data_IF_888298465385
#
_entry.id   IF_888298465385
#
_cell.length_a   1.000
_cell.length_b   1.000
_cell.length_c   1.000
_cell.angle_alpha   90.00
_cell.angle_beta   90.00
_cell.angle_gamma   90.00
#
_symmetry.space_group_name_H-M   'P 1'
#
loop_
_entity.id
_entity.type
_entity.pdbx_description
1 polymer ?
#
# COMPACT_ATOMS: atom_id res chain seq x y z
N UNK A 1 -19.46 13.16 -10.85
CA UNK A 1 -18.74 13.93 -10.35
C UNK A 1 -18.72 12.93 -8.60
N UNK A 2 -17.34 11.91 -8.86
CA UNK A 2 -17.52 11.14 -7.49
C UNK A 2 -16.77 12.21 -6.24
N UNK A 3 -17.27 12.57 -5.41
CA UNK A 3 -16.50 13.05 -4.47
C UNK A 3 -15.53 11.63 -3.51
N UNK A 4 -14.46 11.55 -3.94
CA UNK A 4 -13.96 10.88 -3.19
C UNK A 4 -13.46 11.34 -1.80
N UNK A 5 -13.56 11.20 -0.61
CA UNK A 5 -13.33 11.79 0.57
C UNK A 5 -11.67 12.09 0.33
N UNK A 6 -11.50 13.38 1.29
CA UNK A 6 -9.74 13.55 1.25
C UNK A 6 -9.18 12.40 1.14
N UNK A 7 -9.27 11.84 2.32
CA UNK A 7 -8.40 10.77 2.65
C UNK A 7 -8.61 9.62 1.82
N UNK A 8 -9.55 9.05 0.73
CA UNK A 8 -9.56 8.10 -0.03
C UNK A 8 -8.67 8.40 -1.71
N UNK A 9 -8.93 9.55 -1.43
CA UNK A 9 -8.13 10.43 -3.04
C UNK A 9 -7.03 10.23 -2.53
N UNK A 10 -6.07 10.75 -1.53
CA UNK A 10 -4.56 10.13 -0.90
C UNK A 10 -4.47 9.00 -0.57
N UNK A 11 -5.65 7.75 -0.10
CA UNK A 11 -5.18 6.67 -0.26
C UNK A 11 -5.30 5.89 -1.83
N UNK A 12 -5.62 6.02 -2.84
CA UNK A 12 -5.88 5.84 -4.53
C UNK A 12 -4.05 6.15 -4.76
N UNK A 13 -3.66 7.52 -4.55
CA UNK A 13 -1.96 7.87 -4.36
C UNK A 13 -1.32 7.02 -4.29
N UNK A 14 -1.31 6.89 -2.79
CA UNK A 14 -0.36 6.14 -1.72
C UNK A 14 -0.62 4.56 -2.36
N UNK A 15 -1.71 3.78 -2.74
CA UNK A 15 -1.99 2.77 -3.12
C UNK A 15 -1.46 2.49 -4.20
N UNK A 16 -1.52 3.55 -5.40
CA UNK A 16 -0.82 3.10 -6.57
C UNK A 16 0.63 2.66 -6.18
N UNK A 17 1.69 3.79 -5.90
CA UNK A 17 2.89 3.81 -5.24
C UNK A 17 3.14 2.55 -4.47
N UNK A 18 2.27 1.80 -3.26
CA UNK A 18 2.31 0.39 -2.84
C UNK A 18 2.54 -0.42 -3.99
N UNK A 19 1.92 -0.72 -4.92
CA UNK A 19 1.80 -1.54 -6.08
C UNK A 19 2.95 -1.45 -7.15
N UNK A 20 3.67 -0.15 -7.27
CA UNK A 20 4.91 -0.15 -7.50
C UNK A 20 6.25 -0.24 -6.76
N UNK A 21 5.78 -0.40 -5.45
CA UNK A 21 6.83 -1.02 -4.65
C UNK A 21 7.10 -2.08 -4.45
N UNK A 22 5.77 -2.94 -4.49
CA UNK A 22 5.47 -4.40 -4.62
C UNK A 22 5.58 -5.09 -5.78
N UNK A 23 7.58 -5.14 -5.86
CA UNK A 23 8.36 -5.81 -6.95
C UNK A 23 8.33 -6.79 -6.58
N UNK A 24 8.04 -7.42 -5.51
CA UNK A 24 7.68 -9.50 -5.15
C UNK A 24 9.94 -9.23 -4.28
N UNK A 25 9.95 -8.38 -4.29
CA UNK A 25 11.83 -8.10 -3.71
C UNK A 25 11.79 -7.71 -2.26
N UNK A 26 10.30 -6.61 -1.82
CA UNK A 26 10.76 -5.93 -0.53
C UNK A 26 9.96 -6.36 0.63
N UNK A 27 10.25 -6.03 1.55
CA UNK A 27 8.94 -6.81 2.24
C UNK A 27 8.17 -5.58 2.90
N UNK A 28 7.27 -5.98 3.47
CA UNK A 28 6.07 -4.95 3.78
C UNK A 28 6.49 -4.12 4.71
N UNK A 29 7.01 -4.16 5.79
CA UNK A 29 7.73 -3.44 6.33
C UNK A 29 8.90 -2.01 5.87
N UNK A 30 9.27 -2.65 4.93
CA UNK A 30 10.09 -1.63 4.07
C UNK A 30 9.17 -1.11 2.94
N UNK A 31 8.62 -1.56 2.56
CA UNK A 31 7.59 -0.78 1.78
C UNK A 31 6.77 0.16 2.74
N UNK A 32 6.28 0.24 3.61
CA UNK A 32 5.50 0.95 4.90
C UNK A 32 7.00 1.98 5.25
N UNK A 33 7.72 1.45 5.80
CA UNK A 33 8.74 2.51 5.66
C UNK A 33 8.95 3.82 5.05
N UNK A 34 9.22 3.08 3.51
CA UNK A 34 9.31 3.54 2.60
C UNK A 34 7.64 4.88 2.25
N UNK A 35 6.73 4.84 2.25
CA UNK A 35 5.59 5.48 1.83
C UNK A 35 5.28 6.20 3.24
N UNK A 36 5.56 5.92 4.63
CA UNK A 36 5.34 6.72 5.72
C UNK A 36 6.47 7.81 5.38
N UNK A 37 7.59 7.74 4.59
CA UNK A 37 8.93 8.86 4.47
C UNK A 37 8.22 9.63 3.23
N UNK A 38 7.53 9.15 2.33
CA UNK A 38 6.67 9.97 1.06
C UNK A 38 5.86 10.80 1.27
N UNK A 39 5.26 10.10 2.38
CA UNK A 39 3.46 10.50 2.43
C UNK A 39 3.03 10.57 4.45
N UNK A 40 4.40 11.92 4.76
CA UNK A 40 4.01 12.19 6.31
C UNK A 40 2.66 13.10 6.65
N UNK A 41 2.09 13.26 5.46
CA UNK A 41 1.09 13.96 5.75
C UNK A 41 -0.09 13.49 6.23
N UNK A 42 0.31 11.87 5.79
CA UNK A 42 -0.88 11.13 5.50
C UNK A 42 -0.98 10.04 7.35
N UNK A 43 -0.14 10.60 8.10
CA UNK A 43 -0.63 10.53 9.40
C UNK A 43 -0.39 9.05 10.04
N UNK A 44 0.31 7.93 8.96
CA UNK A 44 -0.03 6.47 9.22
C UNK A 44 -0.27 5.66 8.58
N UNK A 45 -0.17 5.51 7.53
CA UNK A 45 -0.48 4.36 6.48
C UNK A 45 -0.25 2.95 6.66
N UNK A 46 0.47 2.45 7.96
CA UNK A 46 0.78 1.22 7.74
C UNK A 46 -0.57 0.05 8.33
N UNK A 47 -1.21 0.28 8.89
CA UNK A 47 -2.55 -0.36 8.74
C UNK A 47 -3.24 -0.29 7.05
N UNK A 48 -3.29 0.64 6.38
CA UNK A 48 -4.08 0.69 5.39
C UNK A 48 -3.30 -0.35 4.09
N UNK A 49 -1.84 0.21 4.43
CA UNK A 49 -1.03 -1.02 3.56
C UNK A 49 -1.06 -2.42 3.60
N UNK A 50 -1.55 -2.49 5.05
CA UNK A 50 -1.84 -3.89 5.59
C UNK A 50 -3.38 -4.39 5.09
N UNK A 51 -4.26 -3.74 4.82
CA UNK A 51 -5.80 -4.12 4.47
C UNK A 51 -5.29 -4.04 2.97
N UNK A 52 -4.55 -3.25 2.27
CA UNK A 52 -4.80 -3.27 0.70
C UNK A 52 -3.33 -4.43 0.60
N UNK A 53 -2.52 -4.60 1.14
CA UNK A 53 -1.87 -6.11 0.78
C UNK A 53 -2.61 -7.04 0.88
N UNK A 54 -3.66 -7.33 2.13
CA UNK A 54 -4.68 -8.35 2.53
C UNK A 54 -5.54 -8.19 1.48
N UNK A 55 -6.45 -6.93 0.87
CA UNK A 55 -7.10 -6.96 -0.41
C UNK A 55 -6.32 -7.82 -1.67
N UNK A 56 -5.26 -7.41 -1.89
CA UNK A 56 -4.83 -7.17 -3.37
C UNK A 56 -4.05 -8.80 -3.23
N UNK A 57 -3.59 -9.65 -2.46
CA UNK A 57 -3.03 -10.83 -1.99
C UNK A 57 -4.55 -12.14 -2.15
N UNK A 58 -5.69 -11.06 -1.39
CA UNK A 58 -7.11 -11.92 -1.92
C UNK A 58 -7.54 -11.92 -3.55
N UNK A 59 -7.77 -10.22 -4.40
CA UNK A 59 -7.55 -10.59 -5.25
C UNK A 59 -6.50 -10.82 -6.07
N UNK A 60 -5.76 -11.85 -5.81
CA UNK A 60 -4.61 -12.18 -6.35
C UNK A 60 -3.59 -11.48 -7.53
N UNK A 61 -3.76 -10.18 -7.26
CA UNK A 61 -2.86 -8.90 -7.54
C UNK A 61 -1.60 -9.31 -7.71
N UNK A 62 -1.30 -9.29 -6.06
CA UNK A 62 -0.03 -9.45 -6.00
C UNK A 62 0.21 -10.94 -5.20
N UNK A 63 1.36 -11.74 -5.53
CA UNK A 63 1.93 -12.92 -5.50
C UNK A 63 2.33 -12.71 -3.97
N UNK A 64 2.34 -13.09 -3.11
CA UNK A 64 3.15 -13.29 -1.64
C UNK A 64 4.11 -14.89 -1.90
N UNK A 65 5.38 -14.08 -2.15
CA UNK A 65 5.94 -15.54 -2.61
C UNK A 65 6.37 -16.15 -0.99
N UNK A 66 5.74 -16.95 -0.48
CA UNK A 66 6.29 -17.81 0.63
C UNK A 66 8.17 -18.02 0.62
N UNK A 67 8.65 -17.61 1.36
CA UNK A 67 10.18 -17.88 1.30
C UNK A 67 10.58 -19.22 1.56
N UNK A 68 11.14 -20.34 0.66
CA UNK A 68 11.34 -21.69 0.57
C UNK A 68 12.50 -21.64 2.05
#
# INVERSE_FOLDING_TARGET
MILYPEGMAKLNETAAAILELVDGRRDVAAIIAMLNERFPEAGGVDDDVIEFLQIACQQKWITCREPE
#
